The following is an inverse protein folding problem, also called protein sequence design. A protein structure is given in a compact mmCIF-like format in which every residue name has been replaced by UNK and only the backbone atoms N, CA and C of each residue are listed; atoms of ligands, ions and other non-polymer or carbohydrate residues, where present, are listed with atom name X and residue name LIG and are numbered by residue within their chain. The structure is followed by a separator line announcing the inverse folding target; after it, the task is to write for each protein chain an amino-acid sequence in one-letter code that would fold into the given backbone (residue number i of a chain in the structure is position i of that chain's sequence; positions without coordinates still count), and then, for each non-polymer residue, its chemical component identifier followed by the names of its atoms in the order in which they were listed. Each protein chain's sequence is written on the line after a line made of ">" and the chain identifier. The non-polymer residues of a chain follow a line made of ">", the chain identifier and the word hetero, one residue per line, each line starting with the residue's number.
data_IF_133468723216
#
_entry.id   IF_133468723216
#
_cell.length_a   1.000
_cell.length_b   1.000
_cell.length_c   1.000
_cell.angle_alpha   90.00
_cell.angle_beta   90.00
_cell.angle_gamma   90.00
#
_symmetry.space_group_name_H-M   'P 1'
#
loop_
_entity.id
_entity.type
_entity.pdbx_description
1 polymer ?
#
# COMPACT_ATOMS: atom_id res chain seq x y z
N UNK A 1 -6.10 -29.98 6.39
CA UNK A 1 -5.24 -30.52 6.83
C UNK A 1 -5.14 -30.62 8.38
N UNK A 2 -6.76 -30.14 9.11
CA UNK A 2 -6.68 -30.03 10.49
C UNK A 2 -8.12 -30.77 10.98
N UNK A 3 -8.48 -31.37 9.84
CA UNK A 3 -9.71 -32.43 10.22
C UNK A 3 -11.13 -31.02 10.58
N UNK A 4 -11.37 -29.95 9.76
CA UNK A 4 -12.18 -29.04 10.63
C UNK A 4 -13.05 -28.31 9.46
N UNK A 5 -13.14 -29.57 8.12
CA UNK A 5 -14.39 -29.36 7.18
C UNK A 5 -16.01 -29.72 7.63
N UNK A 6 -16.47 -28.74 7.54
CA UNK A 6 -18.07 -29.61 7.14
C UNK A 6 -18.01 -30.76 5.88
N UNK A 7 -19.00 -31.96 6.31
CA UNK A 7 -19.56 -32.69 5.35
C UNK A 7 -19.54 -32.78 3.99
N UNK A 8 -20.67 -31.17 3.86
CA UNK A 8 -20.77 -30.36 2.67
C UNK A 8 -19.36 -29.54 2.20
N UNK A 9 -18.28 -29.47 2.39
CA UNK A 9 -17.11 -28.51 2.09
C UNK A 9 -16.16 -29.56 2.20
N UNK A 10 -16.28 -31.23 1.30
CA UNK A 10 -15.25 -32.01 1.33
C UNK A 10 -15.03 -31.40 -0.36
N UNK A 11 -15.52 -31.07 -1.47
CA UNK A 11 -14.64 -30.58 -2.74
C UNK A 11 -14.43 -29.10 -2.18
N UNK A 12 -14.68 -28.37 -0.97
CA UNK A 12 -14.32 -26.98 -1.38
C UNK A 12 -12.72 -27.04 -0.38
N UNK A 13 -11.65 -27.01 -1.00
CA UNK A 13 -9.96 -27.08 -0.92
C UNK A 13 -9.33 -26.02 -1.69
N UNK A 14 -8.43 -25.11 -1.23
CA UNK A 14 -7.64 -24.25 -2.12
C UNK A 14 -7.06 -25.44 -3.12
N UNK A 15 -7.16 -24.81 -4.00
CA UNK A 15 -6.53 -25.31 -5.70
C UNK A 15 -4.79 -24.77 -5.28
N UNK A 16 -4.71 -26.43 -5.49
CA UNK A 16 -3.12 -25.54 -6.37
C UNK A 16 -2.43 -24.87 -7.17
N UNK A 17 -1.70 -24.16 -7.15
CA UNK A 17 -1.65 -23.62 -8.45
C UNK A 17 -1.89 -23.88 -9.80
N UNK A 18 -0.94 -24.90 -10.13
CA UNK A 18 -1.56 -25.96 -11.12
C UNK A 18 -2.82 -26.00 -11.32
N UNK A 19 -3.67 -26.11 -10.33
CA UNK A 19 -4.97 -26.69 -10.92
C UNK A 19 -5.68 -25.36 -11.20
N UNK A 20 -5.56 -24.07 -10.12
CA UNK A 20 -6.15 -22.88 -11.07
C UNK A 20 -5.48 -22.42 -12.22
N UNK A 21 -4.36 -22.70 -12.81
CA UNK A 21 -3.86 -22.24 -13.96
C UNK A 21 -4.81 -23.16 -14.98
N UNK A 22 -5.03 -24.85 -14.83
CA UNK A 22 -6.45 -25.37 -15.27
C UNK A 22 -7.19 -24.87 -15.92
N UNK A 23 -7.78 -24.37 -14.70
CA UNK A 23 -9.43 -23.70 -14.92
C UNK A 23 -9.85 -22.36 -15.52
N UNK A 24 -8.27 -21.34 -15.53
CA UNK A 24 -7.85 -20.50 -16.54
C UNK A 24 -8.61 -20.82 -17.73
N UNK A 25 -9.36 -20.46 -18.58
CA UNK A 25 -9.44 -20.32 -20.65
C UNK A 25 -9.00 -18.85 -21.02
N UNK A 26 -9.00 -17.70 -20.10
CA UNK A 26 -8.43 -16.34 -21.12
C UNK A 26 -8.07 -15.66 -19.05
N UNK A 27 -6.83 -14.67 -19.58
CA UNK A 27 -6.28 -14.40 -18.39
C UNK A 27 -5.94 -12.96 -19.33
N UNK A 28 -6.34 -11.49 -18.46
CA UNK A 28 -5.98 -10.14 -18.63
C UNK A 28 -5.23 -10.40 -17.30
N UNK A 29 -3.69 -10.12 -17.46
CA UNK A 29 -2.46 -9.27 -16.29
C UNK A 29 -2.63 -7.91 -16.25
N UNK A 30 -2.79 -7.17 -15.33
CA UNK A 30 -2.51 -5.38 -14.75
C UNK A 30 -2.13 -5.52 -14.03
N UNK A 31 -0.32 -4.57 -14.36
CA UNK A 31 0.31 -4.63 -13.76
C UNK A 31 1.20 -2.91 -14.30
N UNK A 32 1.24 -2.54 -12.91
CA UNK A 32 2.53 -1.17 -13.20
C UNK A 32 3.95 -1.51 -13.51
N UNK A 33 4.40 -2.66 -13.23
CA UNK A 33 5.73 -3.38 -12.90
C UNK A 33 5.56 -5.50 -13.30
N UNK A 34 5.22 -5.77 -14.03
CA UNK A 34 4.81 -7.11 -14.84
C UNK A 34 5.80 -8.11 -14.05
N UNK A 35 5.61 -9.46 -13.68
CA UNK A 35 6.79 -10.06 -13.17
C UNK A 35 7.30 -11.10 -14.57
N UNK A 36 7.72 -12.23 -14.27
CA UNK A 36 8.57 -13.28 -15.40
C UNK A 36 7.15 -13.71 -15.91
N UNK A 37 6.45 -14.12 -14.54
CA UNK A 37 5.28 -15.02 -15.02
C UNK A 37 4.15 -14.28 -16.34
N UNK A 38 4.10 -13.32 -15.78
CA UNK A 38 2.82 -12.55 -16.70
C UNK A 38 3.87 -12.37 -17.64
N UNK A 39 4.54 -11.91 -17.89
CA UNK A 39 5.52 -11.62 -19.41
C UNK A 39 5.58 -12.90 -20.28
N UNK A 40 5.52 -14.63 -19.19
CA UNK A 40 6.05 -15.70 -20.10
C UNK A 40 4.65 -15.56 -20.71
N UNK A 41 3.63 -15.81 -20.11
CA UNK A 41 2.25 -16.23 -20.63
C UNK A 41 1.36 -15.24 -21.23
N UNK A 42 2.01 -13.92 -21.26
CA UNK A 42 1.02 -12.95 -22.44
C UNK A 42 2.19 -13.61 -23.91
N UNK A 43 2.71 -14.22 -24.34
CA UNK A 43 3.90 -14.44 -25.12
C UNK A 43 4.40 -13.07 -26.25
N UNK A 44 4.55 -12.18 -25.17
CA UNK A 44 4.98 -10.61 -25.98
C UNK A 44 4.07 -10.12 -25.95
N UNK A 45 2.79 -10.01 -26.00
CA UNK A 45 1.91 -9.12 -25.92
C UNK A 45 1.90 -8.63 -24.77
N UNK A 46 1.94 -6.83 -24.93
CA UNK A 46 1.87 -6.22 -23.94
C UNK A 46 1.47 -4.69 -24.69
N UNK A 47 0.11 -4.53 -23.96
CA UNK A 47 -0.45 -3.09 -24.43
C UNK A 47 0.07 -2.22 -22.84
N UNK A 48 0.66 -1.43 -23.52
CA UNK A 48 1.03 -0.28 -22.44
C UNK A 48 0.23 0.89 -22.35
N UNK A 49 -0.57 1.18 -21.28
CA UNK A 49 -0.94 2.22 -20.88
C UNK A 49 -0.24 3.37 -19.98
N UNK A 50 0.94 4.27 -20.68
CA UNK A 50 1.22 5.19 -20.23
C UNK A 50 0.64 6.65 -19.77
N UNK A 51 -0.38 6.63 -21.06
CA UNK A 51 -0.88 8.01 -21.08
C UNK A 51 -1.74 8.44 -20.15
N UNK A 52 -1.99 9.65 -19.21
CA UNK A 52 -2.85 10.15 -18.29
C UNK A 52 -3.24 11.38 -19.07
N UNK A 53 -4.89 10.89 -19.00
CA UNK A 53 -5.77 12.06 -19.14
C UNK A 53 -5.59 13.71 -18.72
N UNK A 54 -4.88 13.61 -17.62
CA UNK A 54 -4.77 14.78 -16.44
C UNK A 54 -3.56 15.24 -16.92
N UNK A 55 -3.04 14.83 -17.94
CA UNK A 55 -1.49 15.02 -18.15
C UNK A 55 -0.21 15.18 -17.61
N UNK A 56 -0.53 14.25 -16.09
CA UNK A 56 0.36 14.50 -15.16
C UNK A 56 1.72 13.60 -15.66
N UNK A 57 3.17 14.02 -15.30
CA UNK A 57 3.83 13.18 -15.85
C UNK A 57 4.53 12.30 -14.71
N UNK A 58 5.37 11.29 -14.87
CA UNK A 58 5.94 10.44 -14.26
C UNK A 58 7.07 11.49 -13.64
N UNK A 59 6.84 11.84 -11.84
CA UNK A 59 7.97 12.47 -10.97
C UNK A 59 9.20 12.64 -12.20
N UNK A 60 10.05 13.70 -11.81
CA UNK A 60 11.51 13.88 -11.93
C UNK A 60 12.46 12.89 -10.39
N UNK A 61 13.06 11.64 -11.08
CA UNK A 61 13.86 11.32 -9.97
C UNK A 61 15.27 11.84 -9.82
N UNK A 62 15.87 12.37 -8.70
CA UNK A 62 17.14 13.06 -8.24
C UNK A 62 17.66 11.61 -7.83
N UNK A 63 19.25 11.73 -7.66
CA UNK A 63 20.39 10.88 -7.40
C UNK A 63 21.11 11.74 -6.70
N UNK A 64 21.15 11.17 -5.46
CA UNK A 64 21.78 11.95 -4.16
C UNK A 64 23.18 11.26 -3.11
N UNK A 65 24.05 11.50 -3.24
CA UNK A 65 24.64 10.60 -1.88
C UNK A 65 24.21 10.35 -0.64
N UNK A 66 24.32 8.99 -0.45
CA UNK A 66 23.93 8.40 0.85
C UNK A 66 24.90 9.22 2.36
N UNK A 67 25.73 9.74 1.96
CA UNK A 67 26.83 10.32 3.20
C UNK A 67 25.52 11.56 3.28
N UNK A 68 25.32 11.96 4.66
CA UNK A 68 24.62 13.01 5.06
C UNK A 68 23.18 13.39 4.45
N UNK A 69 22.70 12.15 4.02
CA UNK A 69 21.43 11.92 3.69
C UNK A 69 20.29 12.65 4.30
N UNK A 70 20.43 12.31 5.50
CA UNK A 70 19.25 12.85 6.85
C UNK A 70 19.28 14.24 6.79
N UNK A 71 20.84 14.75 6.84
CA UNK A 71 20.78 16.16 6.67
C UNK A 71 20.06 17.16 5.44
N UNK A 72 20.57 16.62 4.30
CA UNK A 72 19.92 17.19 3.16
C UNK A 72 18.47 16.67 2.94
N UNK A 73 17.96 15.62 3.45
CA UNK A 73 16.57 15.99 3.36
C UNK A 73 15.94 16.63 4.54
N UNK A 74 16.15 16.69 5.71
CA UNK A 74 15.82 17.83 5.97
C UNK A 74 15.48 19.10 5.71
N UNK A 75 16.71 19.60 5.16
CA UNK A 75 16.49 20.80 3.98
C UNK A 75 15.16 20.56 3.18
N UNK A 76 15.40 19.84 2.10
CA UNK A 76 13.98 19.69 1.31
C UNK A 76 12.78 19.05 1.60
N UNK A 77 12.52 18.78 3.49
CA UNK A 77 11.71 18.33 4.03
C UNK A 77 10.82 19.48 4.37
N UNK A 78 11.72 20.79 4.57
CA UNK A 78 11.32 22.14 5.32
C UNK A 78 10.74 23.08 3.84
N UNK A 79 11.49 22.46 2.84
CA UNK A 79 11.01 23.69 2.06
C UNK A 79 9.59 23.11 1.42
N UNK A 80 9.48 21.57 1.22
CA UNK A 80 8.39 20.84 0.89
C UNK A 80 7.09 21.78 1.77
N UNK A 81 6.89 20.94 3.00
CA UNK A 81 6.73 21.80 4.19
C UNK A 81 5.79 22.85 4.20
N UNK A 82 6.96 23.98 4.22
CA UNK A 82 6.83 25.23 3.83
C UNK A 82 5.70 25.80 2.53
N UNK A 83 5.64 25.35 1.81
CA UNK A 83 4.62 25.02 0.84
C UNK A 83 3.72 24.56 0.95
N UNK A 84 2.98 23.53 1.35
CA UNK A 84 2.07 22.55 2.07
C UNK A 84 2.33 21.45 1.36
N UNK A 85 3.25 21.02 0.63
CA UNK A 85 3.32 19.52 0.69
C UNK A 85 3.94 18.81 1.55
N UNK A 86 2.97 17.20 1.48
CA UNK A 86 3.12 16.41 2.09
C UNK A 86 4.27 15.18 1.54
N UNK A 87 5.78 15.03 2.21
CA UNK A 87 6.74 14.06 2.31
C UNK A 87 6.46 12.64 2.10
N UNK A 88 7.45 11.92 2.15
CA UNK A 88 6.80 10.32 2.15
C UNK A 88 8.35 10.12 2.22
N UNK A 89 8.87 9.33 3.15
CA UNK A 89 10.47 8.85 3.87
C UNK A 89 10.14 7.09 3.41
N UNK A 90 11.20 6.37 3.16
CA UNK A 90 11.34 5.14 2.93
C UNK A 90 12.92 4.64 3.30
N UNK A 91 12.57 4.03 4.29
CA UNK A 91 13.65 3.01 5.39
C UNK A 91 14.07 1.76 5.13
N UNK A 92 15.10 1.52 5.49
CA UNK A 92 15.53 -0.04 5.38
C UNK A 92 14.98 -0.84 6.64
N UNK A 93 15.29 -0.39 7.27
CA UNK A 93 14.93 -1.16 8.96
C UNK A 93 13.64 0.06 9.67
N UNK A 94 13.03 -0.49 10.76
CA UNK A 94 11.70 -0.31 11.71
C UNK A 94 13.01 1.12 12.16
N UNK A 95 13.69 0.90 12.94
CA UNK A 95 14.69 1.40 14.32
C UNK A 95 14.93 2.45 13.46
N UNK A 96 15.54 2.53 11.74
CA UNK A 96 15.90 3.23 11.14
C UNK A 96 14.95 4.51 11.31
N UNK A 97 13.49 3.90 10.82
CA UNK A 97 12.61 4.67 10.09
C UNK A 97 11.99 5.22 12.02
N UNK A 98 12.02 4.94 13.27
CA UNK A 98 11.82 5.49 14.53
C UNK A 98 12.85 6.49 14.91
N UNK A 99 14.36 5.82 14.70
CA UNK A 99 15.19 6.62 14.77
C UNK A 99 15.22 8.75 14.02
N UNK A 100 14.86 8.56 12.66
CA UNK A 100 14.30 9.75 12.03
C UNK A 100 13.80 9.95 12.22
N UNK A 101 12.22 9.45 12.76
CA UNK A 101 11.02 10.29 13.30
C UNK A 101 11.22 10.69 14.68
N UNK A 102 11.85 10.30 15.47
CA UNK A 102 12.52 11.38 16.71
C UNK A 102 13.29 12.19 16.58
N UNK A 103 14.24 11.80 15.52
CA UNK A 103 15.33 12.87 15.19
C UNK A 103 14.37 14.30 14.43
N UNK A 104 13.92 14.13 13.77
CA UNK A 104 12.77 15.24 12.84
C UNK A 104 11.75 15.88 13.89
N UNK A 105 10.98 15.12 14.65
CA UNK A 105 10.14 15.50 15.76
C UNK A 105 10.81 16.48 16.54
N UNK A 106 12.23 16.55 17.34
CA UNK A 106 12.80 17.19 18.04
C UNK A 106 12.95 18.56 17.24
N UNK A 107 13.22 18.60 16.06
CA UNK A 107 13.21 19.90 14.74
C UNK A 107 12.39 20.38 14.74
N UNK A 108 10.97 19.70 15.31
CA UNK A 108 9.91 20.86 14.90
C UNK A 108 9.14 20.18 13.88
N UNK A 109 9.28 19.23 13.32
CA UNK A 109 8.99 18.87 12.36
C UNK A 109 7.91 17.98 12.72
N UNK A 110 6.29 17.92 11.90
CA UNK A 110 5.03 17.56 12.18
C UNK A 110 5.53 15.66 11.20
N UNK A 111 6.11 14.81 12.07
CA UNK A 111 6.33 13.54 11.28
C UNK A 111 4.98 12.42 12.20
N UNK A 112 5.25 11.31 11.35
CA UNK A 112 4.70 10.23 11.96
C UNK A 112 5.63 9.17 11.61
N UNK A 113 5.48 7.80 11.81
CA UNK A 113 5.93 6.35 11.22
C UNK A 113 5.08 5.73 11.35
N UNK A 114 5.07 4.71 10.39
CA UNK A 114 4.48 3.58 9.73
C UNK A 114 5.29 2.40 9.52
N UNK A 115 4.56 1.39 10.41
CA UNK A 115 5.07 -0.01 10.27
C UNK A 115 4.24 -1.44 10.38
N UNK A 116 5.05 -2.39 9.94
CA UNK A 116 3.65 -3.16 9.94
C UNK A 116 2.93 -3.80 11.14
N UNK A 117 3.10 -3.91 12.26
CA UNK A 117 2.05 -3.82 13.23
C UNK A 117 1.43 -3.21 13.61
N UNK A 118 1.07 -1.95 12.49
CA UNK A 118 0.10 -1.09 13.19
C UNK A 118 -1.10 -1.50 12.27
N UNK A 119 -2.41 -1.95 13.26
CA UNK A 119 -3.55 -2.38 12.64
C UNK A 119 -4.23 -1.63 11.25
N UNK A 120 -4.99 -2.13 10.76
CA UNK A 120 -5.51 -1.16 9.81
C UNK A 120 -6.16 -0.21 9.92
N UNK A 121 -7.07 0.00 10.61
CA UNK A 121 -7.89 1.15 11.31
C UNK A 121 -6.90 2.42 11.97
N UNK A 122 -5.93 2.33 12.65
CA UNK A 122 -5.14 2.82 12.71
C UNK A 122 -4.15 3.73 11.62
N UNK A 123 -3.90 2.37 10.53
CA UNK A 123 -3.10 2.66 9.34
C UNK A 123 -3.93 3.97 8.29
N UNK A 124 -5.15 3.48 8.39
CA UNK A 124 -6.08 4.40 7.83
C UNK A 124 -6.33 5.91 8.17
N UNK A 125 -6.65 6.02 9.68
CA UNK A 125 -6.28 7.31 10.60
C UNK A 125 -4.84 8.20 10.16
N UNK A 126 -4.02 7.17 10.05
CA UNK A 126 -2.04 8.34 9.78
C UNK A 126 -2.44 8.80 8.57
N UNK A 127 -3.15 7.51 7.50
CA UNK A 127 -3.45 8.10 6.17
C UNK A 127 -3.69 9.53 6.38
N UNK A 128 -5.27 9.66 6.52
CA UNK A 128 -6.07 10.66 6.58
C UNK A 128 -5.36 11.58 7.45
N UNK A 129 -4.86 11.81 8.03
CA UNK A 129 -3.97 12.46 9.16
C UNK A 129 -3.16 13.71 8.08
N UNK A 130 -2.31 12.94 7.32
CA UNK A 130 -1.45 13.12 6.47
C UNK A 130 -1.79 13.99 5.79
N UNK A 131 -3.26 13.45 5.03
CA UNK A 131 -3.72 14.05 3.68
C UNK A 131 -4.23 15.64 4.57
N UNK A 132 -5.16 15.63 5.47
CA UNK A 132 -5.61 16.61 6.18
C UNK A 132 -4.35 18.23 6.56
N UNK A 133 -3.44 17.53 6.53
CA UNK A 133 -1.96 18.28 7.31
C UNK A 133 -1.81 18.03 8.66
N UNK A 134 -2.75 17.51 9.32
CA UNK A 134 -2.15 17.08 11.02
C UNK A 134 -0.32 16.99 11.02
N UNK A 135 0.14 16.11 10.48
CA UNK A 135 1.62 16.28 10.44
C UNK A 135 1.62 15.77 8.54
N UNK A 136 2.74 16.64 8.62
CA UNK A 136 3.86 16.55 7.18
C UNK A 136 4.70 15.75 6.72
N UNK A 137 5.05 14.76 7.21
CA UNK A 137 6.00 14.07 7.16
C UNK A 137 6.00 12.32 7.06
N UNK A 138 5.43 11.81 6.51
CA UNK A 138 5.45 9.99 6.99
C UNK A 138 6.83 9.32 6.78
N UNK A 139 6.85 8.73 7.47
CA UNK A 139 8.10 7.89 6.85
C UNK A 139 7.76 6.11 7.32
N UNK A 140 8.61 5.11 6.91
CA UNK A 140 7.95 3.71 6.65
C UNK A 140 9.52 3.14 5.93
N UNK A 141 9.16 1.75 6.25
CA UNK A 141 9.85 0.62 5.67
C UNK A 141 9.52 1.04 4.19
N UNK A 142 8.28 0.04 4.12
CA UNK A 142 7.25 -0.07 3.09
C UNK A 142 6.13 0.58 2.94
N UNK A 143 5.98 1.66 2.54
CA UNK A 143 5.16 2.11 2.53
C UNK A 143 4.49 1.91 0.74
N UNK A 144 4.60 0.83 0.00
CA UNK A 144 4.52 0.07 -1.20
C UNK A 144 2.82 -0.25 -1.42
N UNK A 145 2.37 -0.58 0.30
CA UNK A 145 1.09 -1.43 0.21
C UNK A 145 0.04 -1.02 -0.72
N UNK A 146 -0.78 -1.39 -1.14
CA UNK A 146 -1.97 -0.67 -2.02
C UNK A 146 -2.87 -0.13 -1.21
N UNK A 147 -3.76 0.88 -1.75
CA UNK A 147 -4.51 2.11 -1.13
C UNK A 147 -4.03 3.20 -0.93
N UNK A 148 -2.49 3.29 -0.92
CA UNK A 148 -2.18 4.87 -0.63
C UNK A 148 -2.59 5.56 -2.03
N UNK A 149 -3.20 6.75 -2.03
CA UNK A 149 -3.69 7.70 -2.91
C UNK A 149 -3.58 8.81 -1.80
N UNK A 150 -2.32 9.52 -2.63
CA UNK A 150 -2.01 10.79 -1.83
C UNK A 150 -1.51 11.54 -2.97
N UNK A 151 -2.66 12.57 -3.24
CA UNK A 151 -2.41 13.49 -4.27
C UNK A 151 -1.70 14.94 -3.35
N UNK A 152 -1.65 14.56 -2.26
CA UNK A 152 -0.74 15.73 -1.30
C UNK A 152 0.50 15.58 -1.77
N UNK A 153 1.18 14.44 -1.95
CA UNK A 153 2.68 13.93 -2.19
C UNK A 153 3.13 14.79 -2.70
N UNK A 154 4.26 15.48 -2.48
CA UNK A 154 5.42 16.37 -3.10
C UNK A 154 6.59 15.99 -3.40
N UNK A 155 6.73 15.41 -2.58
CA UNK A 155 8.55 15.00 -2.37
C UNK A 155 8.21 13.33 -1.66
N UNK A 156 8.59 12.46 -2.48
CA UNK A 156 9.33 10.86 -2.15
C UNK A 156 10.78 10.95 -1.97
N UNK A 157 11.13 10.43 -1.17
CA UNK A 157 12.74 10.13 -0.47
C UNK A 157 13.05 8.80 -0.14
N UNK A 158 13.66 8.24 -1.02
CA UNK A 158 14.24 6.70 -0.10
C UNK A 158 15.52 6.53 -0.06
N UNK A 159 15.73 6.31 1.19
CA UNK A 159 17.28 6.59 1.61
C UNK A 159 17.76 4.75 1.79
N UNK A 160 19.27 4.93 1.40
CA UNK A 160 19.86 4.04 1.20
C UNK A 160 19.32 3.60 0.30
N UNK A 161 19.02 4.13 -1.14
CA UNK A 161 18.58 3.29 -2.28
C UNK A 161 19.49 2.90 -3.37
N UNK A 162 20.77 2.42 -3.00
CA UNK A 162 22.00 1.39 -3.46
C UNK A 162 21.85 0.44 -2.99
N UNK A 163 21.30 -0.31 -1.70
CA UNK A 163 21.49 -1.44 -1.01
C UNK A 163 20.13 -2.43 -1.62
N UNK A 164 20.69 -2.68 -2.35
CA UNK A 164 20.04 -4.34 -3.21
C UNK A 164 19.23 -4.99 -2.36
N UNK A 165 18.01 -5.30 -2.45
CA UNK A 165 17.60 -6.14 -1.81
C UNK A 165 15.77 -5.92 -2.34
N UNK A 166 14.91 -6.67 -1.84
CA UNK A 166 13.28 -6.67 -1.65
C UNK A 166 12.95 -5.14 -1.84
N UNK A 167 13.20 -4.38 -0.84
CA UNK A 167 12.74 -3.27 -1.02
C UNK A 167 13.07 -2.27 -1.53
N UNK A 168 14.08 -2.44 -2.63
CA UNK A 168 15.68 -1.36 -3.23
C UNK A 168 15.02 -1.65 -4.97
N UNK A 169 14.56 -3.25 -5.16
CA UNK A 169 14.13 -3.88 -6.43
C UNK A 169 13.88 -2.82 -7.37
N UNK A 170 14.02 -2.97 -8.67
CA UNK A 170 13.39 -2.20 -9.70
C UNK A 170 12.26 -1.27 -9.51
N UNK A 171 11.16 -2.88 -8.89
CA UNK A 171 9.65 -2.89 -8.94
C UNK A 171 9.46 -2.07 -7.99
N UNK A 172 10.08 -2.27 -6.47
CA UNK A 172 9.85 -1.52 -5.17
C UNK A 172 10.05 -0.03 -5.58
N UNK A 173 11.51 0.38 -6.38
CA UNK A 173 11.35 1.54 -6.49
C UNK A 173 10.57 2.30 -7.55
N UNK A 174 10.07 2.18 -8.64
CA UNK A 174 8.99 2.46 -9.98
C UNK A 174 7.56 2.37 -8.87
N UNK A 175 7.30 1.75 -7.91
CA UNK A 175 6.22 1.62 -7.55
C UNK A 175 5.84 2.54 -6.14
N UNK A 176 7.19 2.69 -5.40
CA UNK A 176 7.44 3.85 -4.34
C UNK A 176 7.76 5.44 -4.99
N UNK A 177 8.27 5.79 -6.45
CA UNK A 177 8.20 6.92 -6.68
C UNK A 177 6.86 7.25 -7.50
N UNK A 178 5.84 6.50 -8.11
CA UNK A 178 4.48 6.71 -8.37
C UNK A 178 3.83 7.11 -7.39
N UNK A 179 4.25 7.54 -6.01
CA UNK A 179 3.73 8.00 -5.56
C UNK A 179 3.35 9.32 -5.39
N UNK A 180 4.52 10.04 -5.91
CA UNK A 180 4.66 11.64 -6.36
C UNK A 180 3.74 12.09 -7.15
N UNK A 181 3.44 10.72 -8.23
CA UNK A 181 2.96 11.05 -9.66
C UNK A 181 1.77 11.78 -10.01
N UNK A 182 1.35 12.36 -8.21
CA UNK A 182 -0.22 12.66 -8.73
C UNK A 182 -0.56 14.36 -8.50
N UNK A 183 1.05 14.64 -8.33
CA UNK A 183 1.47 15.88 -7.89
C UNK A 183 1.83 16.27 -9.09
N UNK A 184 1.61 17.89 -9.44
CA UNK A 184 2.96 18.49 -11.03
C UNK A 184 4.05 18.46 -10.45
N UNK A 185 3.73 18.92 -9.08
CA UNK A 185 5.58 19.49 -8.00
C UNK A 185 6.00 18.23 -7.54
N UNK A 186 5.45 17.04 -8.01
CA UNK A 186 5.92 15.39 -7.28
C UNK A 186 7.56 15.52 -7.94
N UNK A 187 8.06 15.36 -6.81
CA UNK A 187 9.37 14.52 -7.24
C UNK A 187 10.20 13.68 -6.37
N UNK A 188 10.97 13.09 -6.93
CA UNK A 188 11.56 11.90 -5.77
C UNK A 188 13.27 11.89 -5.57
N UNK A 189 13.73 11.84 -4.40
CA UNK A 189 15.34 11.64 -4.27
C UNK A 189 15.67 10.35 -3.78
N UNK A 190 16.42 9.67 -4.40
CA UNK A 190 17.11 8.59 -4.18
C UNK A 190 18.25 8.65 -3.63
N UNK A 191 19.13 8.23 -2.14
CA UNK A 191 19.88 8.37 -1.75
C UNK A 191 20.71 7.50 -1.64
N UNK A 192 21.87 7.31 -2.62
CA UNK A 192 22.36 5.74 -2.70
C UNK A 192 24.16 6.42 -3.04
N UNK A 193 25.01 5.98 -3.09
CA UNK A 193 26.38 6.30 -3.40
C UNK A 193 26.90 5.71 -4.48
N UNK A 194 26.60 4.65 -4.72
CA UNK A 194 26.53 3.78 -6.04
C UNK A 194 25.19 4.01 -6.81
N UNK A 195 25.18 3.95 -8.19
CA UNK A 195 24.08 3.75 -9.14
C UNK A 195 23.84 2.24 -8.94
N UNK A 196 22.67 1.71 -8.47
CA UNK A 196 22.94 0.10 -8.98
C UNK A 196 22.06 -0.60 -10.26
N UNK A 197 21.95 -1.67 -10.61
CA UNK A 197 20.85 -2.00 -11.96
C UNK A 197 19.52 -1.78 -11.68
N UNK A 198 19.07 -1.59 -10.42
CA UNK A 198 17.71 -1.83 -9.95
C UNK A 198 17.41 -0.29 -10.25
N UNK A 199 18.47 0.62 -9.60
CA UNK A 199 18.33 2.47 -9.65
C UNK A 199 18.42 2.42 -11.32
N UNK A 200 18.87 1.89 -11.75
CA UNK A 200 19.67 2.44 -13.47
C UNK A 200 18.03 2.13 -14.19
N UNK A 201 17.45 0.82 -13.72
CA UNK A 201 16.40 0.66 -15.10
C UNK A 201 14.86 1.38 -13.84
N UNK A 202 15.47 1.76 -13.08
CA UNK A 202 14.27 2.48 -12.69
C UNK A 202 13.87 3.95 -13.40
N UNK A 203 15.27 4.72 -13.29
CA UNK A 203 15.56 5.79 -13.58
C UNK A 203 15.10 6.16 -14.67
N UNK A 204 15.38 4.62 -15.65
CA UNK A 204 15.22 5.01 -17.32
C UNK A 204 13.99 4.98 -17.79
N UNK A 205 13.42 3.74 -17.21
CA UNK A 205 11.55 3.58 -17.43
C UNK A 205 10.88 4.98 -16.99
N UNK A 206 11.63 4.92 -15.84
CA UNK A 206 10.64 6.51 -15.43
C UNK A 206 10.75 7.81 -16.47
N UNK A 207 11.97 7.98 -16.86
CA UNK A 207 12.51 9.13 -17.90
C UNK A 207 11.52 8.67 -19.46
N UNK A 208 11.74 7.46 -19.66
CA UNK A 208 10.84 7.06 -21.10
C UNK A 208 9.32 7.58 -21.20
N UNK A 209 8.41 7.16 -20.19
CA UNK A 209 7.16 7.34 -19.94
C UNK A 209 7.18 8.67 -19.59
N UNK A 210 7.96 9.54 -18.92
CA UNK A 210 8.02 10.57 -18.69
C UNK A 210 7.55 11.49 -20.30
N UNK A 211 8.94 11.38 -21.45
CA UNK A 211 9.00 11.50 -22.54
C UNK A 211 7.82 11.34 -23.11
N UNK A 212 7.35 9.90 -22.85
CA UNK A 212 6.39 9.82 -23.84
C UNK A 212 5.01 11.10 -23.38
N UNK A 213 4.43 10.71 -21.88
CA UNK A 213 3.62 12.50 -22.13
C UNK A 213 3.80 13.27 -21.70
N UNK A 214 4.95 14.06 -21.82
CA UNK A 214 5.46 15.10 -22.53
C UNK A 214 5.39 15.09 -23.64
N UNK A 215 5.40 14.88 -24.72
CA UNK A 215 5.48 14.40 -26.11
C UNK A 215 3.75 14.46 -26.92
N UNK A 216 2.96 13.84 -25.80
CA UNK A 216 1.71 13.96 -25.70
C UNK A 216 0.41 15.12 -25.70
N UNK A 217 1.22 15.44 -24.22
CA UNK A 217 1.05 16.71 -23.52
C UNK A 217 1.07 17.91 -24.84
N UNK A 218 2.20 17.85 -25.54
CA UNK A 218 2.43 19.02 -26.17
C UNK A 218 1.85 19.09 -27.39
N UNK A 219 1.74 18.03 -28.02
CA UNK A 219 0.43 17.39 -29.56
C UNK A 219 -0.65 17.81 -29.05
N UNK A 220 -1.51 17.62 -27.68
CA UNK A 220 -2.56 18.05 -27.45
C UNK A 220 -2.97 19.26 -26.72
N UNK A 221 -1.75 20.07 -26.55
CA UNK A 221 -2.24 21.13 -25.87
C UNK A 221 -2.60 20.94 -24.23
N UNK A 222 -2.52 19.57 -23.66
CA UNK A 222 -2.71 19.08 -22.40
C UNK A 222 -1.73 20.14 -21.25
N UNK A 223 -2.40 20.74 -20.35
CA UNK A 223 -1.87 21.35 -19.43
C UNK A 223 -1.58 20.47 -18.15
N UNK A 224 -1.05 19.95 -17.48
CA UNK A 224 -0.93 19.19 -16.38
C UNK A 224 -1.14 19.32 -15.27
N UNK A 225 -1.98 19.03 -14.86
CA UNK A 225 -3.21 19.27 -13.43
C UNK A 225 -2.87 18.21 -11.89
N UNK A 226 -2.63 18.37 -11.04
CA UNK A 226 -2.76 17.98 -10.17
C UNK A 226 -4.07 17.35 -9.63
N UNK A 227 -4.24 16.26 -9.46
CA UNK A 227 -5.39 15.85 -8.73
C UNK A 227 -5.58 15.78 -7.33
N UNK A 228 -7.23 16.34 -7.71
CA UNK A 228 -7.77 16.62 -6.27
C UNK A 228 -8.62 15.62 -6.20
N UNK A 229 -8.80 15.31 -4.78
CA UNK A 229 -9.47 14.27 -4.15
C UNK A 229 -10.03 14.56 -2.48
N UNK A 230 -11.83 14.73 -2.57
CA UNK A 230 -11.60 14.99 -1.17
C UNK A 230 -11.13 13.56 0.28
N UNK A 231 -10.80 14.41 0.85
CA UNK A 231 -10.66 13.22 1.79
C UNK A 231 -12.14 12.43 2.79
N UNK A 232 -12.08 11.77 2.12
CA UNK A 232 -13.37 11.03 2.81
C UNK A 232 -13.15 10.46 4.22
N UNK A 233 -14.34 10.56 5.14
CA UNK A 233 -14.80 10.59 6.63
C UNK A 233 -14.10 8.97 6.86
N UNK A 234 -14.18 8.64 8.10
CA UNK A 234 -12.73 7.25 8.54
C UNK A 234 -14.73 6.19 8.46
N UNK A 235 -15.64 6.47 8.82
CA UNK A 235 -16.74 5.63 8.89
C UNK A 235 -16.90 5.46 6.95
N UNK A 236 -16.75 6.03 6.24
CA UNK A 236 -16.83 5.76 4.77
C UNK A 236 -15.77 4.58 4.74
N UNK A 237 -14.29 5.04 4.80
CA UNK A 237 -13.33 3.97 4.82
C UNK A 237 -13.44 2.60 5.15
N UNK A 238 -13.67 2.76 6.14
CA UNK A 238 -14.17 1.64 6.88
C UNK A 238 -15.12 0.41 6.41
N UNK A 239 -16.20 1.19 5.70
CA UNK A 239 -17.49 0.60 5.45
C UNK A 239 -17.00 -0.03 3.68
N UNK A 240 -15.87 0.59 2.42
CA UNK A 240 -15.40 0.03 1.56
C UNK A 240 -14.28 -1.23 1.92
N UNK A 241 -13.69 -0.87 3.46
CA UNK A 241 -12.99 -2.12 3.39
C UNK A 241 -13.55 -3.17 4.06
N UNK A 242 -14.88 -3.24 4.66
CA UNK A 242 -15.52 -4.14 5.57
C UNK A 242 -16.80 -4.85 4.31
N UNK A 243 -16.80 -3.66 3.25
CA UNK A 243 -17.54 -4.36 2.09
C UNK A 243 -16.83 -5.02 0.77
N UNK A 244 -15.58 -5.07 1.21
CA UNK A 244 -14.31 -5.54 0.31
C UNK A 244 -13.88 -6.94 1.70
N UNK A 245 -13.72 -7.13 2.25
CA UNK A 245 -14.30 -8.47 3.09
C UNK A 245 -15.08 -9.11 3.34
N UNK A 246 -16.54 -8.31 3.54
CA UNK A 246 -17.41 -8.92 2.70
C UNK A 246 -17.72 -9.54 1.68
N UNK A 247 -17.69 -9.14 0.50
CA UNK A 247 -17.68 -9.85 -0.53
C UNK A 247 -16.60 -10.44 -0.92
N UNK A 248 -15.33 -10.95 -0.38
CA UNK A 248 -14.43 -11.63 -0.46
C UNK A 248 -15.03 -13.48 0.88
N UNK A 249 -15.93 -12.40 1.79
CA UNK A 249 -16.77 -13.91 2.54
C UNK A 249 -18.43 -14.26 2.20
N UNK A 250 -19.04 -13.18 1.02
CA UNK A 250 -20.06 -13.55 0.36
C UNK A 250 -20.43 -15.03 -0.65
N UNK A 251 -19.06 -15.80 -1.18
CA UNK A 251 -19.13 -16.70 -1.43
C UNK A 251 -19.37 -17.92 -0.60
N UNK A 252 -20.25 -17.64 0.31
CA UNK A 252 -21.14 -18.56 1.27
C UNK A 252 -22.10 -18.12 1.51
N UNK A 253 -23.16 -18.44 0.77
CA UNK A 253 -24.64 -18.53 0.78
C UNK A 253 -24.92 -18.37 2.64
N UNK A 254 -24.96 -16.91 2.68
CA UNK A 254 -25.25 -16.86 4.29
C UNK A 254 -26.77 -16.78 3.97
N UNK A 255 -27.27 -18.24 4.95
CA UNK A 255 -28.86 -17.43 4.95
C UNK A 255 -28.91 -16.77 5.84
N UNK A 256 -29.83 -15.73 5.94
CA UNK A 256 -30.15 -14.82 6.56
C UNK A 256 -31.13 -15.11 7.47
N UNK A 257 -30.93 -15.54 8.54
CA UNK A 257 -31.80 -16.25 9.87
C UNK A 257 -32.51 -14.65 10.37
N UNK A 258 -33.41 -14.56 10.36
CA UNK A 258 -34.46 -14.07 11.37
C UNK A 258 -33.41 -13.86 12.75
N UNK A 259 -34.53 -12.49 13.51
CA UNK A 259 -33.52 -12.34 14.92
C UNK A 259 -33.88 -13.21 15.78
N UNK A 260 -34.67 -14.42 15.73
CA UNK A 260 -34.64 -14.95 16.22
C UNK A 260 -33.63 -16.62 15.69
N UNK A 261 -33.26 -16.49 15.16
CA UNK A 261 -32.12 -17.45 14.54
C UNK A 261 -30.74 -16.92 15.37
N UNK A 262 -30.45 -15.10 15.53
CA UNK A 262 -29.34 -14.96 16.10
C UNK A 262 -29.57 -15.12 17.42
N UNK A 263 -30.71 -14.87 18.18
CA UNK A 263 -30.43 -15.43 19.40
C UNK A 263 -30.61 -17.14 19.70
N UNK A 264 -30.91 -17.72 18.65
CA UNK A 264 -30.53 -19.45 19.06
C UNK A 264 -29.02 -19.72 18.82
N UNK A 265 -27.92 -18.91 18.32
CA UNK A 265 -26.78 -18.76 18.02
C UNK A 265 -26.11 -18.43 18.81
N UNK A 266 -26.62 -17.31 19.74
CA UNK A 266 -25.96 -16.87 20.83
C UNK A 266 -25.99 -17.40 21.75
N UNK A 267 -27.66 -18.33 22.04
CA UNK A 267 -27.54 -19.18 23.48
C UNK A 267 -26.64 -20.06 23.53
N UNK A 268 -26.30 -20.91 22.14
CA UNK A 268 -25.70 -21.99 21.67
C UNK A 268 -24.07 -21.51 22.08
N UNK A 269 -23.37 -20.43 21.53
CA UNK A 269 -21.96 -20.15 21.79
C UNK A 269 -22.01 -20.06 23.27
N UNK A 270 -23.06 -19.42 24.06
CA UNK A 270 -22.80 -19.19 25.48
C UNK A 270 -22.75 -20.55 26.69
N UNK A 271 -23.39 -21.56 25.89
CA UNK A 271 -23.52 -22.99 26.32
C UNK A 271 -22.69 -23.60 26.31
N UNK A 272 -21.51 -23.51 24.69
CA UNK A 272 -20.64 -23.74 24.73
C UNK A 272 -19.28 -23.53 25.32
N UNK A 273 -19.27 -22.11 25.36
CA UNK A 273 -18.51 -21.28 26.15
C UNK A 273 -18.19 -21.95 28.21
N UNK A 274 -19.16 -21.93 28.34
CA UNK A 274 -19.79 -22.44 29.51
C UNK A 274 -19.15 -23.75 30.04
N UNK A 275 -19.06 -24.59 29.07
CA UNK A 275 -18.87 -25.69 28.63
C UNK A 275 -16.89 -26.14 28.47
N UNK A 276 -16.42 -25.34 27.77
CA UNK A 276 -15.20 -25.22 27.70
C UNK A 276 -14.55 -24.74 29.22
N UNK A 277 -15.13 -23.56 29.80
CA UNK A 277 -14.89 -23.18 30.75
C UNK A 277 -14.71 -24.53 32.01
N UNK A 278 -15.83 -24.57 31.70
CA UNK A 278 -16.25 -26.47 33.13
C UNK A 278 -14.67 -27.15 32.70
N UNK A 279 -14.31 -27.66 31.66
CA UNK A 279 -13.37 -28.28 31.25
C UNK A 279 -11.34 -27.75 31.11
N UNK A 280 -11.74 -26.37 31.24
CA UNK A 280 -10.32 -25.71 31.77
C UNK A 280 -9.59 -25.01 30.61
N UNK A 281 -10.16 -25.16 29.46
CA UNK A 281 -10.05 -24.89 28.44
C UNK A 281 -10.18 -23.26 28.41
N UNK A 282 -9.80 -22.76 29.14
CA UNK A 282 -9.45 -21.14 29.48
C UNK A 282 -9.47 -20.08 27.77
N UNK A 283 -8.96 -20.34 26.94
CA UNK A 283 -8.65 -19.81 25.57
C UNK A 283 -9.29 -20.10 24.68
N UNK A 284 -9.92 -21.37 25.02
CA UNK A 284 -11.20 -21.65 24.16
C UNK A 284 -12.61 -20.48 24.50
N UNK A 285 -13.13 -20.70 25.83
CA UNK A 285 -13.82 -20.28 26.17
C UNK A 285 -13.55 -18.50 25.72
N UNK A 286 -12.53 -18.09 26.05
CA UNK A 286 -12.27 -16.77 25.57
C UNK A 286 -12.43 -16.59 23.99
N UNK A 287 -11.90 -17.42 23.51
CA UNK A 287 -12.54 -17.29 21.91
C UNK A 287 -13.92 -17.17 21.89
N UNK A 288 -14.69 -18.01 22.52
CA UNK A 288 -16.45 -18.21 21.82
C UNK A 288 -16.90 -16.78 22.86
N UNK A 289 -16.26 -16.45 23.69
CA UNK A 289 -17.28 -15.05 24.28
C UNK A 289 -16.83 -13.74 23.48
N UNK A 290 -15.69 -13.74 22.85
CA UNK A 290 -15.39 -12.77 21.85
C UNK A 290 -16.21 -12.87 20.54
N UNK A 291 -16.72 -13.95 20.40
CA UNK A 291 -17.44 -13.95 19.16
C UNK A 291 -19.16 -13.74 19.70
N UNK A 292 -19.49 -13.70 20.66
CA UNK A 292 -20.88 -13.23 21.40
C UNK A 292 -20.56 -11.79 21.75
N UNK A 293 -20.23 -11.12 21.41
CA UNK A 293 -20.10 -9.46 21.68
C UNK A 293 -20.13 -9.02 20.12
#
# INVERSE_FOLDING_TARGET
>A
EYGFRLPSAIDNRPLKFAEFERCLKQAVYVSATPGSYELGHAAGEIVEQILRPTGLMDPVIEVRPAKGQVDHLLGEVRTETAQGGRVLITTLTKRMAEDLSEYYHDLGIKVRYLHSDIKTLERAEIIQDLRRGRFDVLVGINLLREGLDLPEVTLVAILDADKEGYLRSYRSLIQTSGRAARNVRGHVILYGDTITDSMQMALTETERRRTIQVAYNSKHGIVPTSIKKDVLSLEYATAELDAVQLDLAAESPAVYGTEEATEQIIKRLETEMKAAAKELEFERAAALRNRIR
#
